data_IF_134076981577
#
_entry.id   IF_134076981577
#
_cell.length_a   1.000
_cell.length_b   1.000
_cell.length_c   1.000
_cell.angle_alpha   90.00
_cell.angle_beta   90.00
_cell.angle_gamma   90.00
#
_symmetry.space_group_name_H-M   'P 1'
#
loop_
_entity.id
_entity.type
_entity.pdbx_description
1 polymer ?
#
# COMPACT_ATOMS: atom_id res chain seq x y z
N UNK A 1 11.74 -26.18 -4.64
CA UNK A 1 11.17 -24.51 -3.97
C UNK A 1 11.47 -23.61 -5.33
N UNK A 2 12.42 -23.45 -6.13
CA UNK A 2 11.94 -22.45 -7.36
C UNK A 2 10.76 -22.22 -7.62
N UNK A 3 9.88 -22.79 -7.53
CA UNK A 3 8.59 -22.42 -8.50
C UNK A 3 7.76 -21.21 -7.54
N UNK A 4 8.08 -20.67 -6.61
CA UNK A 4 7.83 -20.07 -5.89
C UNK A 4 8.45 -18.98 -5.92
N UNK A 5 9.24 -18.64 -6.60
CA UNK A 5 10.07 -17.15 -6.38
C UNK A 5 9.27 -16.67 -7.92
N UNK A 6 9.09 -17.21 -8.65
CA UNK A 6 8.88 -16.44 -10.05
C UNK A 6 7.45 -16.42 -9.73
N UNK A 7 6.61 -16.53 -8.99
CA UNK A 7 4.93 -16.80 -9.06
C UNK A 7 4.98 -15.93 -7.79
N UNK A 8 5.76 -15.00 -7.10
CA UNK A 8 5.78 -14.22 -6.13
C UNK A 8 5.74 -12.69 -7.19
N UNK A 9 6.86 -12.50 -7.86
CA UNK A 9 6.73 -11.31 -8.12
C UNK A 9 5.38 -10.61 -8.57
N UNK A 10 5.26 -11.77 -9.91
CA UNK A 10 3.95 -11.15 -11.01
C UNK A 10 2.52 -11.29 -9.69
N UNK A 11 2.51 -11.75 -8.87
CA UNK A 11 1.58 -12.02 -7.43
C UNK A 11 1.77 -10.66 -6.31
N UNK A 12 2.86 -10.13 -6.28
CA UNK A 12 2.70 -8.97 -5.81
C UNK A 12 2.49 -7.74 -6.04
N UNK A 13 2.67 -7.53 -7.52
CA UNK A 13 1.93 -6.17 -8.26
C UNK A 13 -0.04 -6.92 -8.81
N UNK A 14 -0.19 -7.96 -8.46
CA UNK A 14 -1.24 -8.60 -8.08
C UNK A 14 -2.13 -8.89 -6.60
N UNK A 15 -1.87 -8.05 -5.66
CA UNK A 15 -2.18 -8.20 -4.20
C UNK A 15 -2.38 -7.09 -3.75
N UNK A 16 -2.21 -5.28 -4.76
CA UNK A 16 -2.00 -4.43 -4.43
C UNK A 16 -3.45 -3.90 -5.02
N UNK A 17 -3.71 -4.79 -5.88
CA UNK A 17 -5.23 -4.64 -6.91
C UNK A 17 -6.52 -5.06 -6.39
N UNK A 18 -6.98 -4.16 -5.41
CA UNK A 18 -8.30 -4.05 -5.28
C UNK A 18 -9.39 -4.20 -6.70
N UNK A 19 -9.89 -5.40 -7.49
CA UNK A 19 -10.21 -5.42 -8.26
C UNK A 19 -11.43 -4.33 -8.18
N UNK A 20 -11.50 -3.38 -9.06
CA UNK A 20 -12.86 -2.79 -9.26
C UNK A 20 -13.79 -3.05 -10.55
N UNK A 21 -14.63 -4.06 -10.56
CA UNK A 21 -14.95 -4.73 -11.26
C UNK A 21 -16.28 -4.02 -12.17
N UNK A 22 -16.25 -3.30 -13.58
CA UNK A 22 -16.71 -2.50 -14.04
C UNK A 22 -17.72 -3.42 -14.70
N UNK A 23 -19.07 -3.08 -14.36
CA UNK A 23 -20.30 -3.68 -14.97
C UNK A 23 -20.52 -3.12 -16.12
N UNK A 24 -20.36 -3.69 -17.68
CA UNK A 24 -20.89 -3.11 -18.30
C UNK A 24 -22.30 -3.39 -18.58
N UNK A 25 -23.20 -2.39 -18.21
CA UNK A 25 -24.81 -2.44 -18.49
C UNK A 25 -25.09 -2.06 -20.09
N UNK A 26 -25.77 -3.17 -20.38
CA UNK A 26 -26.40 -2.65 -22.03
C UNK A 26 -27.50 -1.85 -21.97
N UNK A 27 -27.05 -0.86 -23.37
CA UNK A 27 -27.69 0.19 -23.46
C UNK A 27 -29.05 -0.36 -24.28
N UNK A 28 -30.26 0.07 -23.84
CA UNK A 28 -31.45 0.54 -25.10
C UNK A 28 -32.09 1.20 -25.10
N UNK A 29 -32.27 1.91 -25.48
CA UNK A 29 -32.84 3.59 -25.54
C UNK A 29 -33.97 3.66 -25.09
N UNK A 30 -34.53 4.38 -24.36
CA UNK A 30 -35.52 4.90 -23.72
C UNK A 30 -36.29 6.20 -23.97
N UNK A 31 -37.77 6.27 -24.46
CA UNK A 31 -38.03 7.62 -25.17
C UNK A 31 -37.80 8.53 -23.88
N UNK A 32 -37.42 9.93 -24.77
CA UNK A 32 -37.57 11.51 -23.88
C UNK A 32 -39.23 11.62 -23.40
N UNK A 33 -39.46 11.96 -22.65
CA UNK A 33 -40.61 12.83 -22.21
C UNK A 33 -40.18 14.00 -21.59
N UNK A 34 -40.36 15.47 -21.98
CA UNK A 34 -40.10 16.80 -21.17
C UNK A 34 -40.89 16.28 -20.63
N UNK A 35 -40.38 16.74 -18.97
CA UNK A 35 -41.44 17.06 -17.54
C UNK A 35 -40.48 18.23 -17.49
N UNK A 36 -40.81 19.20 -17.65
CA UNK A 36 -39.64 20.60 -16.73
C UNK A 36 -39.56 20.29 -15.03
N UNK A 37 -38.45 19.91 -14.65
CA UNK A 37 -37.87 19.96 -13.47
C UNK A 37 -38.01 21.53 -12.64
N UNK A 38 -38.42 21.75 -11.53
CA UNK A 38 -38.03 22.27 -10.94
C UNK A 38 -36.74 22.98 -10.52
N UNK A 39 -35.93 23.88 -9.85
CA UNK A 39 -34.44 24.26 -9.85
C UNK A 39 -33.83 23.14 -8.82
N UNK A 40 -33.29 22.30 -9.21
CA UNK A 40 -32.30 20.98 -8.28
C UNK A 40 -31.81 21.91 -7.30
N UNK A 41 -32.04 21.81 -5.77
CA UNK A 41 -30.97 22.80 -4.62
C UNK A 41 -29.91 22.19 -4.89
N UNK A 42 -28.83 23.72 -5.00
CA UNK A 42 -27.54 23.52 -5.12
C UNK A 42 -26.61 22.19 -4.35
N UNK A 43 -26.35 21.40 -5.43
CA UNK A 43 -25.43 20.31 -4.83
C UNK A 43 -24.94 20.76 -3.97
N UNK A 44 -24.19 21.11 -2.69
CA UNK A 44 -22.73 21.52 -2.10
C UNK A 44 -21.89 20.41 -2.37
N UNK A 45 -21.03 21.15 -3.41
CA UNK A 45 -19.86 20.66 -3.55
C UNK A 45 -19.72 20.07 -1.68
N UNK A 46 -19.23 19.08 -1.52
CA UNK A 46 -18.69 18.95 -0.44
C UNK A 46 -17.14 19.25 -0.15
N UNK A 47 -16.50 19.79 -0.04
CA UNK A 47 -15.34 20.49 0.24
C UNK A 47 -15.18 19.31 0.59
N UNK A 48 -13.37 18.76 0.27
CA UNK A 48 -12.87 17.44 1.45
C UNK A 48 -12.58 18.17 2.95
N UNK A 49 -13.32 17.23 3.23
CA UNK A 49 -13.26 17.57 5.16
C UNK A 49 -11.84 18.16 5.61
N UNK A 50 -10.97 18.99 6.28
CA UNK A 50 -9.81 18.95 6.36
C UNK A 50 -9.57 19.69 8.05
N UNK A 51 -8.66 19.84 8.81
CA UNK A 51 -8.02 20.54 9.54
C UNK A 51 -8.33 22.56 8.91
N UNK A 52 -9.16 23.11 10.43
CA UNK A 52 -9.33 24.29 9.88
C UNK A 52 -11.11 24.44 9.30
N UNK A 53 -11.73 23.30 8.85
CA UNK A 53 -13.44 23.28 8.17
C UNK A 53 -13.99 22.81 9.74
N UNK A 54 -15.23 23.90 9.75
CA UNK A 54 -16.78 23.30 10.80
C UNK A 54 -16.20 21.78 10.64
N UNK A 55 -16.48 21.21 11.87
CA UNK A 55 -16.60 19.45 11.97
C UNK A 55 -18.37 19.35 11.69
N UNK A 56 -18.64 18.44 10.88
CA UNK A 56 -19.88 18.05 10.43
C UNK A 56 -20.41 17.34 11.85
N UNK A 57 -21.97 17.26 11.91
CA UNK A 57 -22.37 16.88 13.18
C UNK A 57 -22.25 15.64 13.33
N UNK A 58 -22.05 14.94 14.88
CA UNK A 58 -22.19 14.07 14.90
C UNK A 58 -23.33 12.66 14.76
N UNK A 59 -23.98 12.67 13.38
CA UNK A 59 -25.17 11.92 13.47
C UNK A 59 -24.94 10.17 13.54
N UNK A 60 -25.38 9.65 14.23
CA UNK A 60 -24.67 8.46 13.88
C UNK A 60 -26.72 7.52 14.50
N UNK A 61 -26.52 6.40 14.17
CA UNK A 61 -27.76 5.21 14.05
C UNK A 61 -28.14 5.18 15.93
N UNK A 62 -26.90 5.16 16.45
CA UNK A 62 -27.22 5.04 17.67
C UNK A 62 -25.92 5.20 18.83
N UNK A 63 -26.14 5.60 20.12
CA UNK A 63 -25.05 5.38 20.72
C UNK A 63 -25.48 3.67 21.61
N UNK A 64 -24.08 3.32 21.76
CA UNK A 64 -23.97 1.60 22.49
C UNK A 64 -23.82 1.78 23.70
N UNK A 65 -22.58 2.42 24.24
CA UNK A 65 -21.76 2.76 25.19
C UNK A 65 -22.32 3.98 25.54
N UNK A 66 -22.38 4.82 26.84
CA UNK A 66 -22.04 6.01 27.33
C UNK A 66 -23.05 7.45 26.88
N UNK A 67 -23.15 8.54 27.36
CA UNK A 67 -23.62 9.39 27.20
C UNK A 67 -23.73 9.99 25.27
N UNK A 68 -25.64 10.17 24.90
CA UNK A 68 -25.66 10.35 23.76
C UNK A 68 -24.55 12.02 23.59
N UNK A 69 -23.87 12.06 22.48
CA UNK A 69 -23.73 13.20 21.79
C UNK A 69 -24.08 14.00 20.50
N UNK A 70 -25.20 15.11 21.10
CA UNK A 70 -25.87 15.64 20.22
C UNK A 70 -25.35 16.62 19.21
N UNK A 71 -24.44 17.40 19.71
CA UNK A 71 -23.81 18.43 19.57
C UNK A 71 -22.27 18.51 19.58
N UNK A 72 -21.28 19.74 19.77
CA UNK A 72 -20.15 19.46 20.19
C UNK A 72 -20.20 21.06 20.93
N UNK A 73 -20.13 21.03 22.43
CA UNK A 73 -20.10 22.18 23.23
C UNK A 73 -19.03 22.47 22.88
N UNK A 74 -19.41 24.60 23.27
CA UNK A 74 -18.19 25.26 23.02
C UNK A 74 -17.41 25.24 24.00
N UNK A 75 -16.10 25.13 23.88
CA UNK A 75 -15.14 25.14 25.13
C UNK A 75 -14.58 23.98 25.39
N UNK A 76 -15.23 22.71 24.42
CA UNK A 76 -14.71 21.58 25.10
C UNK A 76 -14.41 20.72 23.87
N UNK A 77 -13.16 19.74 23.97
CA UNK A 77 -12.50 18.87 22.96
C UNK A 77 -13.49 17.56 22.64
N UNK A 78 -13.80 17.13 21.46
CA UNK A 78 -14.02 16.01 21.01
C UNK A 78 -13.23 14.95 20.45
N UNK A 79 -12.77 14.05 20.21
CA UNK A 79 -12.28 12.70 19.29
C UNK A 79 -13.46 11.85 18.96
N UNK A 80 -13.26 12.19 17.97
CA UNK A 80 -14.01 11.06 17.17
C UNK A 80 -13.09 10.02 16.51
N UNK A 81 -13.44 8.76 16.64
CA UNK A 81 -12.80 7.83 16.37
C UNK A 81 -13.26 6.61 15.78
N UNK A 82 -12.63 6.33 14.34
CA UNK A 82 -13.42 5.45 13.52
C UNK A 82 -12.60 3.87 13.50
N UNK A 83 -13.54 2.79 14.15
CA UNK A 83 -13.28 1.82 13.98
C UNK A 83 -14.28 0.56 13.84
N UNK A 84 -13.55 -0.57 13.95
CA UNK A 84 -14.72 -2.14 13.59
C UNK A 84 -13.94 -3.20 14.20
N UNK A 85 -14.93 -4.36 14.62
CA UNK A 85 -14.49 -5.54 15.38
C UNK A 85 -14.05 -6.11 14.72
N UNK A 86 -13.78 -6.27 13.12
CA UNK A 86 -12.40 -7.32 12.55
C UNK A 86 -10.87 -6.39 12.52
N UNK A 87 -10.98 -4.86 12.98
CA UNK A 87 -10.07 -4.03 12.84
C UNK A 87 -8.87 -4.63 14.03
N UNK A 88 -7.91 -5.07 14.38
CA UNK A 88 -6.97 -5.69 14.69
C UNK A 88 -6.57 -4.00 15.47
N UNK A 89 -5.53 -3.61 14.60
CA UNK A 89 -4.76 -1.99 14.65
C UNK A 89 -5.99 -1.34 15.78
N UNK A 90 -7.00 -1.32 15.79
CA UNK A 90 -8.16 -0.30 16.50
C UNK A 90 -8.25 -0.87 17.43
N UNK A 91 -8.75 -2.01 17.83
CA UNK A 91 -8.86 -2.93 19.21
C UNK A 91 -7.29 -3.20 19.89
N UNK A 92 -6.53 -2.81 19.38
CA UNK A 92 -5.24 -2.33 20.05
C UNK A 92 -4.70 -0.85 20.67
N UNK A 93 -5.95 -0.17 19.74
CA UNK A 93 -5.35 1.30 20.38
C UNK A 93 -6.99 1.65 21.71
N UNK A 94 -7.26 1.20 22.17
CA UNK A 94 -8.46 0.94 22.76
C UNK A 94 -7.92 1.42 24.27
N UNK A 95 -7.14 0.54 24.55
CA UNK A 95 -6.90 1.16 26.18
C UNK A 95 -5.94 2.30 26.00
N UNK A 96 -5.26 2.43 25.34
CA UNK A 96 -4.88 3.99 25.17
C UNK A 96 -5.58 5.23 24.95
N UNK A 97 -6.75 5.23 24.44
CA UNK A 97 -7.88 6.32 23.98
C UNK A 97 -8.83 6.07 25.81
N UNK A 98 -8.58 5.03 26.25
CA UNK A 98 -9.50 4.68 27.84
C UNK A 98 -8.39 5.82 28.49
N UNK A 99 -7.07 5.81 28.32
CA UNK A 99 -6.02 6.34 29.14
C UNK A 99 -5.98 7.96 29.37
N UNK A 100 -6.34 8.35 27.97
CA UNK A 100 -6.52 9.64 27.18
C UNK A 100 -7.77 9.83 28.12
N UNK A 101 -9.16 9.40 27.51
CA UNK A 101 -10.20 10.18 28.32
C UNK A 101 -10.07 10.04 29.72
N UNK A 102 -9.40 9.32 30.40
CA UNK A 102 -8.94 9.06 32.28
C UNK A 102 -8.28 10.70 32.23
N UNK A 103 -7.39 10.83 31.52
CA UNK A 103 -6.04 11.81 32.01
C UNK A 103 -7.10 13.02 31.54
N UNK A 104 -7.80 13.77 30.61
CA UNK A 104 -8.50 14.28 29.95
C UNK A 104 -10.28 14.64 30.81
N UNK A 105 -10.02 13.79 31.33
CA UNK A 105 -11.88 13.98 31.94
C UNK A 105 -12.07 15.51 32.60
N UNK A 106 -12.77 15.73 31.59
CA UNK A 106 -13.91 16.82 32.13
C UNK A 106 -13.58 18.18 30.53
N UNK A 107 -12.37 17.88 30.10
CA UNK A 107 -11.67 18.75 29.29
C UNK A 107 -12.06 17.90 27.61
N UNK A 108 -11.91 16.40 27.70
CA UNK A 108 -11.64 16.19 26.16
C UNK A 108 -13.45 14.54 26.13
N UNK A 109 -13.81 14.44 25.35
CA UNK A 109 -14.74 13.36 25.42
C UNK A 109 -14.22 12.69 23.85
N UNK A 110 -13.92 11.28 24.37
CA UNK A 110 -13.60 10.49 22.71
C UNK A 110 -14.69 10.11 22.84
N UNK A 111 -15.38 9.68 21.45
CA UNK A 111 -16.17 8.70 20.96
C UNK A 111 -15.52 7.73 19.35
N UNK A 112 -15.87 6.52 20.29
CA UNK A 112 -15.39 5.76 19.09
C UNK A 112 -16.51 5.53 18.35
N UNK A 113 -16.69 5.62 16.84
CA UNK A 113 -17.88 5.08 15.82
C UNK A 113 -17.26 3.86 15.31
N UNK A 114 -18.09 3.14 15.56
CA UNK A 114 -18.33 1.66 14.97
C UNK A 114 -18.74 2.00 13.82
N UNK A 115 -17.76 1.78 12.48
CA UNK A 115 -18.58 2.03 11.11
C UNK A 115 -17.37 0.50 10.34
N UNK A 116 -18.53 0.26 8.94
CA UNK A 116 -17.75 -0.80 8.26
C UNK A 116 -18.10 -2.27 8.52
N UNK A 117 -19.00 -2.56 9.40
CA UNK A 117 -19.10 -3.99 9.94
C UNK A 117 -19.40 -4.49 8.73
N UNK A 118 -20.46 -4.20 7.98
CA UNK A 118 -21.34 -5.12 7.01
C UNK A 118 -20.15 -5.18 5.49
N UNK A 119 -19.29 -6.05 5.53
CA UNK A 119 -18.82 -7.13 4.63
C UNK A 119 -19.60 -6.82 3.55
N UNK A 120 -18.56 -6.36 2.24
CA UNK A 120 -19.31 -5.96 0.85
C UNK A 120 -20.43 -7.14 0.44
N UNK A 121 -21.38 -6.99 0.67
CA UNK A 121 -22.93 -7.55 -0.23
C UNK A 121 -23.42 -7.93 1.33
N UNK A 122 -23.04 -7.71 2.62
CA UNK A 122 -23.91 -7.74 3.86
C UNK A 122 -24.96 -6.80 4.14
N UNK A 123 -26.38 -7.08 4.24
CA UNK A 123 -26.79 -5.62 4.80
C UNK A 123 -26.45 -5.57 6.54
N UNK A 124 -26.71 -4.17 6.89
CA UNK A 124 -26.29 -3.99 7.89
C UNK A 124 -28.52 -4.41 9.22
N UNK A 125 -28.37 -5.06 9.78
CA UNK A 125 -29.07 -5.96 10.18
C UNK A 125 -29.18 -5.62 12.25
N UNK A 126 -30.49 -5.95 12.94
CA UNK A 126 -30.32 -5.89 14.13
C UNK A 126 -29.31 -6.77 14.88
N UNK A 127 -29.31 -7.99 14.12
CA UNK A 127 -27.97 -8.95 14.79
C UNK A 127 -26.19 -8.35 14.76
N UNK A 128 -26.27 -7.75 13.13
CA UNK A 128 -24.99 -7.67 13.09
C UNK A 128 -24.59 -6.19 14.50
N UNK A 129 -25.75 -5.67 14.47
CA UNK A 129 -25.40 -4.12 15.63
C UNK A 129 -25.47 -5.14 16.75
N UNK A 130 -26.40 -6.30 17.40
CA UNK A 130 -26.45 -6.68 18.72
C UNK A 130 -24.67 -7.47 18.53
N UNK A 131 -24.16 -8.06 17.90
CA UNK A 131 -23.03 -8.81 17.84
C UNK A 131 -21.46 -7.51 18.23
N UNK A 132 -22.09 -6.37 17.47
CA UNK A 132 -21.38 -5.34 17.82
C UNK A 132 -21.22 -4.60 19.60
N UNK A 133 -22.46 -4.73 19.82
CA UNK A 133 -22.67 -4.49 21.14
C UNK A 133 -21.66 -5.32 22.33
N UNK A 134 -22.43 -6.49 21.92
CA UNK A 134 -21.43 -7.77 22.46
C UNK A 134 -20.50 -7.50 22.84
N UNK A 135 -19.53 -7.05 21.06
CA UNK A 135 -18.15 -7.39 21.49
C UNK A 135 -17.77 -5.94 22.42
N UNK A 136 -18.55 -4.75 22.42
CA UNK A 136 -18.24 -3.30 23.52
C UNK A 136 -18.50 -3.96 24.30
N UNK A 137 -19.56 -4.60 25.05
CA UNK A 137 -19.41 -5.42 26.47
C UNK A 137 -18.25 -5.86 26.64
N UNK A 138 -17.53 -6.62 25.92
CA UNK A 138 -16.56 -7.85 26.12
C UNK A 138 -15.60 -7.15 26.42
N UNK A 139 -14.84 -6.27 25.79
CA UNK A 139 -13.83 -4.98 26.08
C UNK A 139 -13.71 -4.08 27.31
N UNK A 140 -14.58 -4.05 28.00
CA UNK A 140 -14.81 -3.80 29.36
C UNK A 140 -14.18 -2.31 29.61
N UNK A 141 -13.02 -2.48 30.56
CA UNK A 141 -12.34 -0.74 30.58
C UNK A 141 -10.91 -0.61 29.70
N UNK A 142 -11.35 -1.73 29.37
CA UNK A 142 -10.44 -1.04 27.68
C UNK A 142 -10.96 -0.14 26.63
N UNK A 143 -12.25 -0.09 26.75
CA UNK A 143 -12.80 0.85 26.17
C UNK A 143 -13.78 1.67 27.22
N UNK A 144 -13.27 2.11 28.28
CA UNK A 144 -13.71 3.36 29.01
C UNK A 144 -14.13 4.86 28.28
N UNK A 145 -14.54 4.74 27.05
CA UNK A 145 -14.89 5.57 26.33
C UNK A 145 -16.57 5.90 25.97
N UNK A 146 -17.56 6.36 25.04
CA UNK A 146 -18.50 6.89 24.70
C UNK A 146 -18.12 6.31 23.30
N UNK A 147 -19.31 5.05 23.00
CA UNK A 147 -19.24 4.13 21.64
C UNK A 147 -20.70 4.34 21.09
N UNK A 148 -20.24 4.99 19.45
CA UNK A 148 -21.44 5.02 18.82
C UNK A 148 -21.34 3.84 17.64
N UNK A 149 -22.52 3.56 16.68
CA UNK A 149 -22.57 2.71 16.07
C UNK A 149 -23.26 4.17 14.72
N UNK A 150 -22.22 3.67 13.92
CA UNK A 150 -22.85 4.47 11.99
C UNK A 150 -24.29 3.73 11.87
N UNK A 151 -24.15 2.44 11.46
CA UNK A 151 -25.06 1.79 10.93
C UNK A 151 -25.46 2.07 9.47
N UNK A 152 -26.61 1.79 9.00
CA UNK A 152 -27.08 1.62 7.34
C UNK A 152 -26.99 3.13 6.85
N UNK A 153 -27.41 3.92 7.73
CA UNK A 153 -27.52 5.76 6.93
C UNK A 153 -25.66 6.28 6.91
N UNK A 154 -24.66 5.28 7.36
CA UNK A 154 -23.28 5.57 6.98
C UNK A 154 -23.01 6.89 6.96
N UNK A 155 -23.26 7.84 8.07
CA UNK A 155 -23.63 9.57 8.17
C UNK A 155 -21.92 9.58 8.48
N UNK A 156 -21.27 8.79 9.46
CA UNK A 156 -19.84 9.19 9.97
C UNK A 156 -18.82 8.95 8.73
N UNK A 157 -19.26 7.92 8.43
CA UNK A 157 -18.90 7.34 6.76
C UNK A 157 -18.68 8.16 5.96
N UNK A 158 -19.92 8.30 5.44
CA UNK A 158 -19.87 9.90 4.79
C UNK A 158 -19.05 11.41 4.67
N UNK A 159 -19.35 11.62 6.36
CA UNK A 159 -19.48 13.14 6.23
C UNK A 159 -17.97 13.19 6.99
N UNK A 160 -17.26 12.47 7.57
CA UNK A 160 -16.12 12.23 7.99
C UNK A 160 -15.16 11.38 7.34
N UNK A 161 -15.06 10.05 6.93
CA UNK A 161 -14.13 9.23 6.08
C UNK A 161 -14.36 9.48 4.60
N UNK A 162 -15.39 10.09 4.02
CA UNK A 162 -15.24 9.66 2.69
C UNK A 162 -14.50 11.32 2.11
N UNK A 163 -15.39 11.96 3.31
CA UNK A 163 -15.21 13.50 3.09
C UNK A 163 -13.72 13.77 3.17
N UNK A 164 -13.07 13.75 4.21
CA UNK A 164 -11.84 13.47 4.96
C UNK A 164 -10.97 12.62 3.34
N UNK A 165 -11.12 11.88 2.62
CA UNK A 165 -10.54 10.96 2.27
C UNK A 165 -9.21 10.14 2.79
N UNK A 166 -10.20 9.54 4.34
CA UNK A 166 -9.94 8.87 4.95
C UNK A 166 -10.43 7.08 4.42
N UNK A 167 -9.39 6.19 3.82
CA UNK A 167 -9.86 4.84 3.24
C UNK A 167 -9.21 3.88 4.22
N UNK A 168 -8.54 3.81 5.42
CA UNK A 168 -8.72 2.96 6.29
C UNK A 168 -9.17 3.29 7.70
N UNK A 169 -8.89 2.43 8.40
CA UNK A 169 -9.25 2.12 10.46
C UNK A 169 -8.16 2.16 10.75
N UNK A 170 -7.72 2.12 12.27
CA UNK A 170 -8.53 3.17 12.42
C UNK A 170 -7.78 4.79 12.20
N UNK A 171 -8.69 5.72 12.62
CA UNK A 171 -8.75 7.24 11.65
C UNK A 171 -9.48 7.88 13.02
N UNK A 172 -8.85 9.74 13.43
CA UNK A 172 -9.44 10.19 14.76
C UNK A 172 -9.23 11.74 13.81
N UNK A 173 -10.01 12.27 14.45
CA UNK A 173 -10.35 13.48 14.21
C UNK A 173 -10.23 14.10 15.56
N UNK A 174 -9.84 14.86 16.10
CA UNK A 174 -9.71 15.71 17.27
C UNK A 174 -10.63 17.26 16.43
N UNK A 175 -11.71 17.49 17.26
CA UNK A 175 -12.66 18.75 17.11
C UNK A 175 -12.38 19.62 18.28
N UNK A 176 -11.65 21.25 17.96
CA UNK A 176 -11.67 21.94 19.22
C UNK A 176 -12.80 22.45 19.79
N UNK A 177 -12.03 23.33 20.97
CA UNK A 177 -13.52 24.03 21.58
C UNK A 177 -14.39 24.71 20.63
N UNK A 178 -14.27 25.17 19.50
CA UNK A 178 -14.63 26.48 18.40
C UNK A 178 -15.58 25.04 17.67
N UNK A 179 -15.77 23.74 18.03
CA UNK A 179 -16.14 23.49 16.98
C UNK A 179 -15.52 22.68 15.56
N UNK A 180 -13.75 23.27 15.45
CA UNK A 180 -13.63 23.02 14.08
C UNK A 180 -12.59 21.79 14.33
N UNK A 181 -12.23 21.25 13.35
CA UNK A 181 -11.68 20.15 13.07
C UNK A 181 -10.48 20.63 12.93
N UNK A 182 -9.23 19.87 14.30
CA UNK A 182 -8.37 20.54 14.41
C UNK A 182 -7.26 19.70 14.02
N UNK A 183 -7.47 18.35 13.87
CA UNK A 183 -6.48 17.54 13.17
C UNK A 183 -7.05 16.35 13.01
N UNK A 184 -7.03 15.63 11.85
CA UNK A 184 -7.33 14.42 11.48
C UNK A 184 -5.94 13.30 11.08
N UNK A 185 -5.95 11.91 11.68
CA UNK A 185 -4.85 11.20 11.04
C UNK A 185 -5.01 9.82 12.20
N UNK A 186 -3.55 9.17 12.29
CA UNK A 186 -3.89 8.17 12.96
C UNK A 186 -4.37 7.76 14.82
N UNK A 187 -4.90 7.44 15.66
CA UNK A 187 -4.59 7.95 17.06
C UNK A 187 -3.69 7.26 17.59
N UNK A 188 -3.11 6.62 17.38
CA UNK A 188 -1.38 6.45 17.98
C UNK A 188 -0.32 7.43 17.73
N UNK A 189 -0.68 8.87 16.75
CA UNK A 189 -0.31 10.24 16.81
C UNK A 189 -0.84 11.42 17.37
N UNK A 190 -1.84 10.88 18.49
CA UNK A 190 -2.42 12.13 19.01
C UNK A 190 -2.31 12.85 20.34
N UNK A 191 -1.34 11.82 20.95
CA UNK A 191 -0.84 12.43 22.07
C UNK A 191 -0.61 14.00 22.35
N UNK A 192 0.61 14.57 21.40
CA UNK A 192 0.97 15.72 21.73
C UNK A 192 -0.33 16.97 20.91
N UNK A 193 -0.78 16.09 19.79
CA UNK A 193 -2.19 17.33 19.36
C UNK A 193 -2.79 17.13 20.39
N UNK A 194 -3.42 16.27 21.13
CA UNK A 194 -4.77 16.33 22.47
C UNK A 194 -4.43 17.40 23.06
N UNK A 195 -2.59 16.99 23.76
CA UNK A 195 -2.28 17.84 24.45
C UNK A 195 -2.30 19.42 23.98
N UNK A 196 -1.77 19.89 22.85
CA UNK A 196 -1.41 21.24 22.11
C UNK A 196 -2.99 21.67 22.08
N UNK A 197 -4.29 21.39 21.55
CA UNK A 197 -5.38 21.30 21.43
C UNK A 197 -5.86 22.18 22.81
N UNK A 198 -6.01 21.71 23.66
CA UNK A 198 -6.40 21.42 25.05
C UNK A 198 -5.94 22.47 25.70
N UNK A 199 -4.57 23.25 25.32
CA UNK A 199 -3.65 24.23 25.89
C UNK A 199 -4.10 25.38 25.25
N UNK A 200 -4.79 24.94 24.02
CA UNK A 200 -5.01 26.33 23.06
C UNK A 200 -3.67 26.48 22.47
N UNK A 201 -2.31 25.89 22.43
CA UNK A 201 -1.22 26.15 21.32
C UNK A 201 -1.49 25.21 20.12
N UNK A 202 -2.18 25.17 19.82
CA UNK A 202 -2.40 24.35 18.50
C UNK A 202 -2.25 24.88 17.13
N UNK A 203 -1.29 24.86 16.70
CA UNK A 203 -1.62 25.52 15.15
C UNK A 203 -2.29 24.95 13.94
N UNK A 204 -3.14 25.31 13.77
CA UNK A 204 -4.29 24.62 12.81
C UNK A 204 -4.08 24.43 11.65
N UNK A 205 -3.59 25.78 11.16
CA UNK A 205 -3.27 26.14 9.89
C UNK A 205 -2.18 25.23 9.35
N UNK A 206 -0.93 24.99 10.66
CA UNK A 206 -0.23 23.95 10.14
C UNK A 206 -0.34 22.49 9.86
N UNK A 207 -1.45 22.30 10.40
CA UNK A 207 -1.81 20.99 10.75
C UNK A 207 -3.08 20.70 8.89
N UNK A 208 -3.05 21.80 8.99
CA UNK A 208 -3.95 21.94 6.98
C UNK A 208 -3.16 22.14 6.30
N UNK A 209 -1.72 22.66 6.35
CA UNK A 209 -0.69 22.22 5.23
C UNK A 209 0.06 20.88 5.14
N UNK A 210 -0.17 20.23 6.60
CA UNK A 210 0.94 18.88 6.65
C UNK A 210 -0.27 18.16 5.72
N UNK A 211 -1.30 17.91 6.18
CA UNK A 211 -2.06 16.67 5.90
C UNK A 211 -3.06 16.99 4.20
N UNK A 212 -2.66 18.46 3.84
CA UNK A 212 -2.69 18.44 2.42
C UNK A 212 -2.13 18.00 1.25
N UNK A 213 -1.00 18.56 1.83
CA UNK A 213 0.85 17.52 1.40
C UNK A 213 0.67 16.49 1.27
N UNK A 214 0.58 15.63 2.55
CA UNK A 214 -0.26 13.98 2.69
C UNK A 214 -1.09 13.37 1.72
N UNK A 215 -1.84 14.28 1.49
CA UNK A 215 -3.29 13.43 0.83
C UNK A 215 -2.90 14.14 -0.75
N UNK A 216 -2.08 14.77 -1.19
CA UNK A 216 -1.60 15.06 -2.67
C UNK A 216 -0.29 14.30 -2.69
N UNK A 217 0.91 13.64 -2.04
CA UNK A 217 1.63 12.36 -2.05
C UNK A 217 0.62 10.87 -2.29
N UNK A 218 -0.17 11.05 -1.67
CA UNK A 218 -0.68 9.72 -1.85
C UNK A 218 -1.72 9.87 -3.00
N UNK A 219 -2.45 11.06 -3.52
CA UNK A 219 -2.99 10.93 -4.58
C UNK A 219 -2.25 10.88 -5.53
N UNK A 220 -0.81 11.37 -5.74
CA UNK A 220 0.08 10.97 -6.64
C UNK A 220 0.84 9.79 -7.04
N UNK A 221 0.66 9.06 -5.53
CA UNK A 221 1.44 7.90 -5.67
C UNK A 221 -0.07 6.66 -6.34
N UNK A 222 -1.25 7.05 -5.65
CA UNK A 222 -1.98 6.32 -6.88
C UNK A 222 -2.43 6.58 -7.92
N UNK A 223 -1.94 7.79 -8.38
CA UNK A 223 -2.47 7.83 -10.27
C UNK A 223 -1.11 7.36 -10.76
N UNK A 224 0.25 7.20 -10.26
CA UNK A 224 1.62 6.48 -10.80
C UNK A 224 1.22 5.00 -10.47
N UNK A 225 0.67 4.88 -9.87
CA UNK A 225 0.33 3.12 -10.06
C UNK A 225 -0.60 2.97 -11.11
N UNK A 226 -1.64 3.43 -11.04
CA UNK A 226 -2.79 3.06 -12.14
C UNK A 226 -2.16 3.81 -13.34
N UNK A 227 -1.45 4.51 -13.63
CA UNK A 227 -0.60 5.11 -14.85
C UNK A 227 0.17 3.66 -15.57
N UNK A 228 0.98 3.23 -14.19
CA UNK A 228 2.05 2.09 -14.49
C UNK A 228 0.85 1.21 -14.67
N UNK A 229 0.33 0.53 -14.23
CA UNK A 229 -0.60 -0.57 -14.16
C UNK A 229 -1.21 -0.60 -15.82
N UNK A 230 -1.68 0.42 -16.22
CA UNK A 230 -2.34 0.32 -17.41
C UNK A 230 -1.11 0.31 -18.55
N UNK A 231 -0.06 1.04 -18.35
CA UNK A 231 0.98 0.93 -19.15
C UNK A 231 1.55 -0.73 -19.25
N UNK A 232 1.21 -1.44 -18.52
CA UNK A 232 1.84 -2.47 -18.83
C UNK A 232 0.44 -3.65 -19.12
N UNK A 233 -0.55 -3.39 -18.85
CA UNK A 233 -1.86 -3.82 -19.55
C UNK A 233 -2.00 -4.01 -20.71
N UNK A 234 -1.48 -2.74 -21.60
CA UNK A 234 -1.14 -2.16 -22.63
C UNK A 234 0.04 -2.89 -23.38
N UNK A 235 1.14 -3.35 -23.27
CA UNK A 235 2.31 -3.41 -23.88
C UNK A 235 1.47 -4.84 -24.51
N UNK A 236 0.61 -5.41 -24.04
CA UNK A 236 0.22 -7.34 -24.89
C UNK A 236 -0.41 -6.71 -25.93
N UNK A 237 -0.41 -7.46 -27.07
CA UNK A 237 -0.70 -7.22 -28.17
C UNK A 237 -0.27 -6.13 -29.36
N UNK A 238 0.07 -5.33 -28.96
CA UNK A 238 1.10 -3.97 -29.50
C UNK A 238 1.46 -4.19 -30.58
N UNK A 239 1.65 -3.70 -32.06
CA UNK A 239 2.75 -3.26 -32.65
C UNK A 239 4.47 -2.68 -32.11
N UNK A 240 5.26 -3.13 -32.48
CA UNK A 240 6.61 -2.72 -31.89
C UNK A 240 6.90 -1.18 -32.07
N UNK A 241 6.36 -0.26 -32.89
CA UNK A 241 6.09 0.87 -32.76
C UNK A 241 5.55 1.57 -31.17
N UNK A 242 4.64 1.06 -31.22
CA UNK A 242 3.18 1.07 -29.75
C UNK A 242 4.04 0.58 -28.29
N UNK A 243 4.74 -0.25 -28.69
CA UNK A 243 5.51 -1.22 -27.54
C UNK A 243 6.59 -0.22 -27.56
N UNK A 244 7.28 0.20 -28.35
CA UNK A 244 8.77 1.12 -27.48
C UNK A 244 7.80 2.29 -26.75
N UNK A 245 6.97 3.14 -27.56
CA UNK A 245 6.39 4.13 -26.89
C UNK A 245 5.92 3.98 -25.59
N UNK A 246 5.34 2.53 -25.33
CA UNK A 246 4.60 2.22 -24.16
C UNK A 246 5.97 1.81 -23.06
N UNK A 247 7.04 0.87 -23.88
CA UNK A 247 8.35 0.79 -22.88
C UNK A 247 9.27 2.41 -22.00
N UNK A 248 8.72 2.92 -23.06
CA UNK A 248 9.27 4.97 -22.70
C UNK A 248 8.65 5.38 -21.99
N UNK A 249 7.37 5.01 -21.78
CA UNK A 249 6.24 5.69 -20.66
C UNK A 249 6.69 5.09 -19.50
N UNK A 250 6.86 3.83 -19.46
CA UNK A 250 7.08 2.92 -18.33
C UNK A 250 8.56 3.31 -17.42
N UNK A 251 9.31 3.67 -18.45
CA UNK A 251 10.35 4.17 -17.46
C UNK A 251 10.48 5.84 -17.48
N UNK A 252 9.51 6.20 -18.21
CA UNK A 252 9.25 7.70 -17.35
C UNK A 252 8.69 7.45 -15.97
N UNK A 253 7.57 6.25 -16.05
CA UNK A 253 7.01 6.53 -14.70
C UNK A 253 7.64 6.00 -13.40
N UNK A 254 8.52 4.94 -13.90
CA UNK A 254 9.41 4.70 -12.73
C UNK A 254 10.62 5.57 -12.27
N UNK A 255 10.93 6.16 -13.15
CA UNK A 255 11.30 7.73 -12.59
C UNK A 255 10.85 8.48 -11.92
N UNK A 256 9.74 9.01 -12.43
CA UNK A 256 8.84 10.11 -11.21
C UNK A 256 8.49 9.06 -10.34
N UNK A 257 8.38 7.74 -10.07
CA UNK A 257 7.62 7.12 -8.71
C UNK A 257 9.12 6.80 -7.70
N UNK A 258 10.26 7.10 -8.12
CA UNK A 258 11.37 6.39 -7.78
C UNK A 258 11.64 6.90 -6.22
N UNK A 259 11.26 8.42 -5.92
CA UNK A 259 11.07 8.41 -4.65
C UNK A 259 9.90 8.21 -3.65
N UNK A 260 9.04 6.98 -4.13
CA UNK A 260 7.83 6.23 -3.90
C UNK A 260 7.93 4.97 -3.21
N UNK A 261 7.65 4.30 -2.29
CA UNK A 261 7.72 3.44 -1.50
C UNK A 261 7.77 2.22 -2.91
N UNK A 262 6.67 2.38 -4.11
CA UNK A 262 6.83 1.60 -5.55
C UNK A 262 8.22 1.61 -6.19
N UNK A 263 8.61 3.04 -5.88
CA UNK A 263 10.04 3.49 -6.87
C UNK A 263 10.86 1.93 -7.47
N UNK A 264 11.54 1.07 -6.28
CA UNK A 264 11.80 -0.15 -6.88
C UNK A 264 10.82 -1.11 -7.80
N UNK A 265 9.86 -1.24 -7.31
CA UNK A 265 8.70 -2.29 -8.25
C UNK A 265 8.76 -1.34 -9.81
N UNK A 266 8.64 -0.44 -9.86
CA UNK A 266 8.23 0.34 -10.80
C UNK A 266 9.73 0.06 -11.93
N UNK A 267 10.74 0.33 -10.84
CA UNK A 267 12.06 -0.04 -12.05
C UNK A 267 12.09 -1.75 -12.56
N UNK A 268 11.68 -2.55 -11.39
CA UNK A 268 11.86 -3.71 -11.72
C UNK A 268 10.73 -4.41 -12.80
N UNK A 269 9.75 -4.11 -12.75
CA UNK A 269 8.40 -4.16 -13.53
C UNK A 269 9.03 -3.62 -14.99
N UNK A 270 9.02 -2.33 -15.14
CA UNK A 270 9.74 -1.64 -16.61
C UNK A 270 10.73 -2.75 -16.93
N UNK A 271 11.56 -2.78 -16.38
CA UNK A 271 13.17 -4.04 -17.02
C UNK A 271 11.95 -5.31 -16.99
N UNK A 272 11.17 -5.85 -16.96
CA UNK A 272 10.52 -7.08 -17.01
C UNK A 272 9.39 -6.70 -18.43
N UNK A 273 9.36 -5.45 -18.71
CA UNK A 273 8.56 -5.73 -19.64
C UNK A 273 9.14 -5.17 -20.72
N UNK A 274 10.19 -4.89 -20.83
CA UNK A 274 11.15 -5.15 -21.85
C UNK A 274 11.38 -6.86 -22.17
N UNK A 275 12.07 -7.26 -21.10
CA UNK A 275 12.66 -8.48 -21.24
C UNK A 275 11.64 -9.29 -21.76
N UNK A 276 10.49 -9.67 -20.91
CA UNK A 276 9.79 -10.84 -20.74
C UNK A 276 8.39 -10.19 -21.80
N UNK A 277 7.66 -8.88 -21.52
CA UNK A 277 6.26 -8.77 -22.42
C UNK A 277 7.17 -8.80 -23.93
N UNK A 278 7.79 -7.47 -23.76
CA UNK A 278 7.91 -6.91 -25.17
C UNK A 278 9.37 -7.65 -26.28
N UNK A 279 9.62 -8.47 -25.54
CA UNK A 279 10.48 -9.40 -26.22
C UNK A 279 12.20 -8.50 -26.65
N UNK A 280 11.76 -7.17 -25.96
CA UNK A 280 13.67 -6.02 -26.29
C UNK A 280 14.49 -6.34 -25.21
N UNK A 281 15.08 -7.49 -26.00
CA UNK A 281 16.07 -8.15 -25.26
C UNK A 281 17.22 -6.67 -24.66
N UNK A 282 17.43 -6.10 -26.28
CA UNK A 282 18.65 -5.06 -26.16
C UNK A 282 18.45 -3.60 -25.28
N UNK A 283 17.14 -3.03 -25.51
CA UNK A 283 16.79 -2.27 -24.64
C UNK A 283 16.26 -2.59 -23.37
N UNK A 284 16.29 -3.81 -22.68
CA UNK A 284 16.15 -3.93 -21.18
C UNK A 284 17.40 -4.53 -21.04
N UNK A 285 18.69 -4.86 -21.70
CA UNK A 285 19.97 -4.68 -21.07
C UNK A 285 20.50 -3.56 -20.84
N UNK A 286 20.16 -2.72 -21.96
CA UNK A 286 20.71 -1.30 -21.24
C UNK A 286 20.25 -0.98 -20.05
N UNK A 287 18.83 -0.76 -19.97
CA UNK A 287 18.55 -0.37 -18.14
C UNK A 287 18.53 -1.17 -17.16
N UNK A 288 18.45 -2.15 -17.68
CA UNK A 288 19.29 -2.96 -16.54
C UNK A 288 20.61 -2.44 -16.07
N UNK A 289 21.80 -2.13 -17.30
CA UNK A 289 23.24 -1.47 -16.56
C UNK A 289 22.68 -0.23 -16.13
N UNK A 290 21.63 0.79 -16.61
CA UNK A 290 21.30 1.97 -16.14
C UNK A 290 20.91 1.56 -13.98
N UNK A 291 19.76 0.68 -14.37
CA UNK A 291 19.53 0.54 -12.63
C UNK A 291 20.62 0.12 -11.81
N UNK A 292 21.59 -0.76 -12.12
CA UNK A 292 22.60 -1.52 -11.95
C UNK A 292 23.79 0.20 -10.88
N UNK A 293 23.93 0.98 -12.17
CA UNK A 293 24.57 2.00 -11.77
C UNK A 293 23.86 3.58 -10.97
N UNK A 294 22.77 2.93 -11.20
CA UNK A 294 21.99 4.26 -10.25
C UNK A 294 21.38 3.37 -9.30
N UNK A 295 19.65 3.10 -9.08
CA UNK A 295 18.72 2.83 -8.25
C UNK A 295 18.90 1.89 -7.36
N UNK A 296 19.74 0.78 -8.54
CA UNK A 296 20.27 -0.69 -7.25
C UNK A 296 21.46 -1.39 -7.52
N UNK A 297 22.15 0.35 -7.44
CA UNK A 297 23.83 0.30 -7.35
C UNK A 297 24.38 -1.11 -6.44
N UNK A 298 23.65 -0.55 -4.77
CA UNK A 298 24.20 -1.38 -3.39
C UNK A 298 23.19 -2.14 -2.76
N UNK A 299 22.25 -2.07 -3.97
CA UNK A 299 21.13 -3.27 -3.81
C UNK A 299 21.32 -5.09 -4.10
N UNK A 300 21.99 -5.91 -3.30
CA UNK A 300 22.79 -7.03 -3.59
C UNK A 300 21.00 -7.90 -4.19
N UNK A 301 20.08 -7.77 -3.65
CA UNK A 301 18.56 -8.30 -3.66
C UNK A 301 18.36 -8.21 -5.29
N UNK A 302 18.07 -7.24 -6.20
CA UNK A 302 17.80 -6.58 -7.20
C UNK A 302 18.91 -6.99 -8.28
N UNK A 303 20.28 -6.80 -8.10
CA UNK A 303 20.96 -7.09 -9.22
C UNK A 303 21.32 -8.62 -9.30
N UNK A 304 21.24 -9.42 -8.26
CA UNK A 304 20.70 -10.89 -8.10
C UNK A 304 19.90 -11.63 -8.90
N UNK A 305 18.36 -10.45 -8.80
CA UNK A 305 17.67 -11.09 -9.65
C UNK A 305 17.74 -10.42 -11.22
N UNK A 306 18.60 -9.58 -11.09
CA UNK A 306 18.42 -8.99 -12.76
C UNK A 306 19.72 -9.78 -13.48
N UNK A 307 20.73 -10.68 -12.73
CA UNK A 307 21.59 -11.76 -13.05
C UNK A 307 21.59 -12.65 -13.44
N UNK A 308 20.10 -13.52 -12.40
CA UNK A 308 19.85 -14.88 -12.06
C UNK A 308 18.94 -14.88 -13.86
N UNK A 309 18.09 -13.48 -13.63
CA UNK A 309 17.14 -13.71 -15.12
C UNK A 309 18.12 -13.96 -16.58
N UNK A 310 18.99 -13.26 -16.25
CA UNK A 310 19.47 -13.92 -17.75
C UNK A 310 20.15 -14.99 -17.87
N UNK A 311 20.06 -16.02 -17.24
CA UNK A 311 20.87 -17.12 -17.31
C UNK A 311 20.23 -18.32 -16.17
N UNK A 312 18.74 -18.08 -16.04
CA UNK A 312 17.73 -19.26 -15.50
C UNK A 312 17.42 -19.81 -17.17
N UNK A 313 18.20 -21.54 -16.22
CA UNK A 313 18.11 -22.17 -17.09
C UNK A 313 16.67 -23.12 -17.84
N UNK A 314 15.74 -22.61 -16.51
CA UNK A 314 14.25 -23.35 -16.66
C UNK A 314 13.07 -22.13 -17.27
N UNK A 315 14.37 -20.88 -17.26
CA UNK A 315 12.97 -19.87 -17.98
C UNK A 315 14.07 -18.94 -19.29
N UNK A 316 14.43 -19.54 -20.00
CA UNK A 316 15.65 -18.32 -20.81
C UNK A 316 14.86 -17.58 -21.35
N UNK A 317 15.29 -15.90 -21.17
CA UNK A 317 14.91 -15.20 -21.94
C UNK A 317 15.29 -14.72 -23.29
N UNK A 318 16.29 -15.47 -23.89
CA UNK A 318 16.84 -15.54 -25.36
C UNK A 318 17.97 -16.77 -25.30
N UNK A 319 18.20 -17.31 -26.12
CA UNK A 319 19.26 -18.43 -26.83
C UNK A 319 20.57 -17.72 -27.15
N UNK A 320 20.73 -16.16 -26.79
CA UNK A 320 21.55 -15.56 -26.57
C UNK A 320 22.08 -14.80 -25.83
N UNK A 321 21.98 -15.00 -24.23
CA UNK A 321 22.06 -13.96 -22.83
C UNK A 321 23.41 -13.37 -23.26
N UNK A 322 23.73 -12.02 -22.48
CA UNK A 322 24.25 -11.46 -22.28
C UNK A 322 25.36 -11.48 -21.02
N UNK A 323 26.04 -12.24 -21.21
CA UNK A 323 26.68 -13.15 -20.41
C UNK A 323 27.63 -12.26 -19.46
N UNK A 324 28.23 -11.24 -20.23
CA UNK A 324 29.43 -9.82 -19.85
C UNK A 324 28.17 -8.76 -18.81
N UNK A 325 26.98 -8.88 -19.15
CA UNK A 325 26.53 -8.62 -18.59
C UNK A 325 25.75 -8.91 -17.17
N UNK A 326 25.43 -10.12 -17.43
CA UNK A 326 24.90 -11.43 -15.91
C UNK A 326 26.16 -11.00 -14.83
N UNK A 327 27.55 -10.86 -16.16
CA UNK A 327 28.83 -11.26 -15.02
C UNK A 327 29.07 -10.18 -14.05
N UNK A 328 28.63 -9.18 -14.93
CA UNK A 328 28.77 -7.83 -14.10
C UNK A 328 27.76 -7.31 -12.94
N UNK A 329 26.46 -7.73 -13.45
CA UNK A 329 25.72 -8.08 -12.06
C UNK A 329 25.94 -8.77 -10.96
N UNK A 330 26.16 -9.94 -11.46
CA UNK A 330 26.40 -10.93 -10.04
C UNK A 330 27.46 -10.45 -9.03
N UNK A 331 28.71 -10.01 -10.00
CA UNK A 331 29.95 -9.64 -9.06
C UNK A 331 29.09 -8.28 -8.48
N UNK A 332 28.89 -7.20 -8.81
CA UNK A 332 28.13 -6.15 -8.24
C UNK A 332 27.33 -6.47 -6.88
N UNK A 333 26.24 -7.90 -7.13
CA UNK A 333 25.45 -8.48 -6.06
C UNK A 333 26.26 -9.03 -4.97
N UNK A 334 27.41 -9.54 -5.55
CA UNK A 334 28.23 -10.66 -4.60
C UNK A 334 29.07 -9.38 -3.66
N UNK A 335 29.74 -8.19 -3.84
CA UNK A 335 30.23 -7.19 -3.40
C UNK A 335 29.35 -6.65 -2.19
N UNK A 336 27.93 -6.47 -3.25
CA UNK A 336 26.86 -5.34 -2.20
C UNK A 336 26.65 -6.60 -1.07
N UNK A 337 26.69 -7.60 -1.11
CA UNK A 337 26.43 -8.62 0.12
C UNK A 337 27.55 -8.94 0.56
N UNK A 338 28.93 -8.69 0.40
CA UNK A 338 29.88 -8.04 1.44
C UNK A 338 30.57 -10.07 1.15
N UNK A 339 30.16 -10.89 0.08
CA UNK A 339 30.39 -12.25 -0.08
C UNK A 339 29.76 -13.43 1.09
N UNK A 340 28.63 -12.85 1.58
CA UNK A 340 28.18 -13.45 2.10
C UNK A 340 26.73 -14.31 2.39
N UNK A 341 25.87 -13.91 1.16
CA UNK A 341 24.98 -14.83 0.55
C UNK A 341 25.14 -15.54 -0.13
N UNK A 342 24.74 -16.76 0.41
CA UNK A 342 24.86 -17.96 -0.56
C UNK A 342 23.71 -17.64 -2.02
N UNK A 343 22.88 -17.16 -2.01
CA UNK A 343 21.52 -16.88 -3.09
C UNK A 343 22.83 -16.28 -4.17
N UNK A 344 23.40 -15.69 -3.76
CA UNK A 344 24.36 -14.45 -4.58
C UNK A 344 25.14 -15.19 -5.15
N UNK A 345 25.59 -16.02 -4.45
CA UNK A 345 27.24 -16.72 -4.58
C UNK A 345 26.89 -17.88 -5.83
N UNK A 346 25.29 -18.49 -5.61
CA UNK A 346 24.84 -19.56 -6.41
C UNK A 346 24.58 -18.90 -7.69
N UNK A 347 23.65 -17.77 -7.89
CA UNK A 347 24.03 -17.19 -8.94
C UNK A 347 25.15 -17.26 -9.62
N UNK A 348 25.98 -16.15 -9.18
CA UNK A 348 27.22 -15.66 -9.75
C UNK A 348 28.23 -16.89 -10.07
N UNK A 349 27.92 -18.44 -8.96
CA UNK A 349 28.04 -19.80 -10.39
C UNK A 349 27.57 -20.18 -11.46
N UNK A 350 26.32 -19.88 -10.92
CA UNK A 350 25.61 -20.19 -12.41
C UNK A 350 26.16 -19.36 -13.69
N UNK A 351 26.23 -18.33 -13.55
CA UNK A 351 27.34 -17.20 -14.64
C UNK A 351 28.25 -17.71 -15.14
N UNK A 352 29.42 -18.18 -14.11
CA UNK A 352 30.47 -18.47 -14.48
C UNK A 352 30.24 -20.28 -15.55
N UNK A 353 29.15 -20.65 -14.82
CA UNK A 353 28.87 -21.88 -15.95
C UNK A 353 28.38 -21.59 -17.21
N UNK A 354 27.55 -20.81 -17.75
CA UNK A 354 26.73 -20.72 -18.67
C UNK A 354 28.31 -19.94 -19.20
N UNK A 355 29.36 -19.00 -18.65
CA UNK A 355 30.33 -18.51 -20.03
C UNK A 355 31.62 -19.74 -20.06
N UNK A 356 31.33 -20.78 -19.56
CA UNK A 356 32.55 -21.97 -19.92
C UNK A 356 33.20 -21.87 -18.72
N UNK A 357 33.28 -21.19 -17.67
CA UNK A 357 34.65 -21.37 -16.69
C UNK A 357 34.23 -22.00 -15.74
N UNK A 358 34.27 -23.19 -16.14
CA UNK A 358 33.99 -24.61 -15.00
C UNK A 358 34.03 -24.83 -13.37
N UNK A 359 36.29 -23.91 -13.59
CA UNK A 359 36.75 -24.16 -12.38
C UNK A 359 35.90 -23.26 -11.34
N UNK A 360 35.37 -21.57 -11.83
CA UNK A 360 35.15 -20.79 -11.40
C UNK A 360 33.60 -20.98 -10.69
N UNK A 361 32.81 -21.52 -11.82
CA UNK A 361 31.58 -22.25 -10.82
C UNK A 361 31.80 -23.40 -9.95
N UNK A 362 32.54 -24.20 -9.88
CA UNK A 362 32.39 -25.16 -9.15
C UNK A 362 33.34 -24.55 -7.71
N UNK A 363 34.15 -23.58 -7.61
CA UNK A 363 35.01 -22.91 -6.81
C UNK A 363 33.46 -22.19 -5.76
N UNK A 364 32.60 -20.89 -6.48
CA UNK A 364 31.77 -20.24 -5.98
C UNK A 364 30.68 -21.27 -5.77
N UNK A 365 30.48 -22.64 -6.07
CA UNK A 365 29.19 -23.10 -5.79
C UNK A 365 29.26 -23.75 -4.63
N UNK A 366 30.36 -24.02 -4.34
CA UNK A 366 31.21 -24.50 -3.20
C UNK A 366 31.43 -23.81 -2.41
N UNK A 367 31.61 -22.39 -2.16
CA UNK A 367 31.18 -21.38 -1.26
C UNK A 367 30.07 -21.14 -0.56
N UNK A 368 29.04 -21.09 -1.81
CA UNK A 368 27.28 -21.31 -1.59
C UNK A 368 27.28 -22.00 -0.55
N UNK A 369 27.54 -23.33 -0.47
CA UNK A 369 27.49 -24.10 -0.11
C UNK A 369 27.92 -24.40 1.51
N UNK A 370 29.04 -23.62 1.68
CA UNK A 370 29.65 -23.51 3.16
C UNK A 370 28.47 -21.76 3.96
N UNK A 371 28.36 -21.14 3.40
CA UNK A 371 27.50 -19.97 3.97
C UNK A 371 25.42 -20.83 4.30
N UNK A 372 25.35 -21.84 3.79
CA UNK A 372 23.75 -21.85 3.11
C UNK A 372 23.33 -23.07 4.77
N UNK A 373 22.88 -22.10 5.56
CA UNK A 373 22.33 -23.14 6.90
C UNK A 373 20.70 -23.77 6.73
N UNK A 374 20.08 -23.86 5.86
CA UNK A 374 18.93 -24.56 5.86
C UNK A 374 19.44 -25.64 5.04
N UNK A 375 18.77 -26.88 5.77
CA UNK A 375 19.32 -28.51 5.12
C UNK A 375 18.42 -28.45 3.40
N UNK A 376 17.71 -28.01 3.46
CA UNK A 376 16.88 -28.08 2.12
C UNK A 376 17.94 -27.46 0.68
N UNK A 377 17.38 -26.27 0.98
CA UNK A 377 18.54 -25.14 0.38
C UNK A 377 20.33 -25.79 -0.29
N UNK A 378 20.30 -26.16 1.06
CA UNK A 378 21.99 -26.88 0.99
C UNK A 378 21.78 -27.71 -0.27
N UNK A 379 20.89 -28.75 0.26
CA UNK A 379 20.75 -30.08 -0.60
C UNK A 379 21.12 -29.86 -2.39
N UNK A 380 20.17 -28.56 -2.15
CA UNK A 380 19.52 -28.02 -3.88
C UNK A 380 20.93 -27.31 -4.41
N UNK A 381 21.63 -26.68 -3.86
CA UNK A 381 23.00 -26.20 -4.31
C UNK A 381 24.12 -27.71 -4.27
N UNK A 382 24.27 -28.23 -3.47
CA UNK A 382 24.67 -29.40 -3.90
C UNK A 382 24.35 -30.26 -4.98
N UNK A 383 23.22 -30.08 -5.27
CA UNK A 383 22.83 -31.14 -6.76
C UNK A 383 23.59 -30.34 -7.76
N UNK A 384 23.30 -28.77 -7.54
CA UNK A 384 23.80 -28.14 -8.61
C UNK A 384 25.02 -27.80 -9.10
N UNK A 385 26.41 -28.06 -7.98
CA UNK A 385 27.57 -28.43 -8.02
C UNK A 385 27.86 -29.81 -8.74
N UNK A 386 27.23 -30.50 -8.50
CA UNK A 386 27.43 -32.04 -9.26
C UNK A 386 26.99 -31.89 -10.80
N UNK A 387 26.21 -30.95 -11.28
CA UNK A 387 26.21 -30.57 -12.33
C UNK A 387 27.33 -30.23 -13.31
N UNK A 388 27.81 -28.81 -12.32
CA UNK A 388 28.97 -28.32 -12.76
C UNK A 388 30.09 -28.85 -12.92
N UNK A 389 30.40 -30.56 -11.94
CA UNK A 389 31.02 -31.43 -12.20
C UNK A 389 30.99 -32.04 -13.66
N UNK A 390 30.33 -32.25 -14.31
CA UNK A 390 29.77 -33.13 -15.08
C UNK A 390 30.72 -32.54 -16.64
#
# INVERSE_FOLDING_TARGET
>A
MHHLATRSLLALVALAGLAVSVVHADDKPVASSNTALAPAAESTRVTALQPGDKAPALEVESFLKGDAINEFKAGHVYVVEAWATWCGPCIRMFPHLSDLQKEYAGKVTFVGVNLWEARRGQAYTPELKESVKKFIDGQGDRMAYTVAYDGEAKRITTNYMEAAKQNGIPAAFVVDGNGVVAWIGHPAEIDDVLKAVVEGSWDVNKARDEFVSEMQKEARQMKLMEDFQAAMESLEGQDAAKQKETLAKLKTLAKEGADTNFGPNFAIGTLMAHWQAAKDIEGGNAYAKELASGTFKDNARALNYMAWTLVDPENPLTDKPDLDLALSLAEQADKASEGKSAEVLDTLARVHFARGDKAKAIETQTKAISLETDAEAKQALEKTLETYKQ
#
